data_IF_650123134019
#
_entry.id   IF_650123134019
#
_cell.length_a   1.000
_cell.length_b   1.000
_cell.length_c   1.000
_cell.angle_alpha   90.00
_cell.angle_beta   90.00
_cell.angle_gamma   90.00
#
_symmetry.space_group_name_H-M   'P 1'
#
loop_
_entity.id
_entity.type
_entity.pdbx_description
1 polymer ?
#
# COMPACT_ATOMS: atom_id res chain seq x y z
N UNK A 1 -6.85 19.98 19.75
CA UNK A 1 -7.36 19.91 18.34
C UNK A 1 -6.79 20.53 17.52
N UNK A 2 -7.30 21.72 16.84
CA UNK A 2 -7.02 22.26 16.05
C UNK A 2 -5.56 22.48 15.52
N UNK A 3 -4.56 22.51 16.22
CA UNK A 3 -2.74 22.77 16.04
C UNK A 3 -1.87 21.41 15.81
N UNK A 4 -3.02 19.89 15.90
CA UNK A 4 -2.78 18.95 14.85
C UNK A 4 -3.58 18.54 13.35
N UNK A 5 -4.53 19.77 13.59
CA UNK A 5 -4.66 19.50 12.07
C UNK A 5 -4.51 20.89 11.42
N UNK A 6 -3.57 21.64 11.59
CA UNK A 6 -2.74 22.70 10.79
C UNK A 6 -1.30 21.92 10.51
N UNK A 7 -0.84 21.15 11.65
CA UNK A 7 0.39 20.54 11.22
C UNK A 7 -0.16 19.40 9.77
N UNK A 8 -0.89 18.66 10.01
CA UNK A 8 -1.54 17.66 8.52
C UNK A 8 -1.69 18.65 7.68
N UNK A 9 -2.36 19.90 7.37
CA UNK A 9 -2.46 20.30 6.51
C UNK A 9 -1.54 20.92 5.67
N UNK A 10 -0.40 21.34 6.62
CA UNK A 10 0.69 22.01 5.71
C UNK A 10 1.59 21.34 5.08
N UNK A 11 1.88 19.34 5.65
CA UNK A 11 2.47 18.41 4.83
C UNK A 11 2.41 18.12 3.57
N UNK A 12 0.64 18.73 3.44
CA UNK A 12 0.54 17.76 1.90
C UNK A 12 0.79 19.09 0.92
N UNK A 13 0.48 20.37 1.62
CA UNK A 13 1.10 21.52 0.64
C UNK A 13 2.49 21.72 0.40
N UNK A 14 3.36 21.42 0.71
CA UNK A 14 4.92 21.51 1.23
C UNK A 14 5.69 20.98 0.17
N UNK A 15 5.46 20.04 -0.38
CA UNK A 15 5.77 18.87 -0.71
C UNK A 15 5.99 18.71 -2.52
N UNK A 16 5.09 19.87 -3.10
CA UNK A 16 4.88 19.90 -4.87
C UNK A 16 5.72 20.19 -5.48
N UNK A 17 6.84 21.12 -5.75
CA UNK A 17 7.15 21.68 -6.13
C UNK A 17 9.50 22.04 -6.30
N UNK A 18 9.61 20.87 -6.85
CA UNK A 18 10.90 21.15 -7.17
C UNK A 18 11.18 20.17 -8.51
N UNK A 19 10.86 20.96 -9.47
CA UNK A 19 11.43 19.76 -10.90
C UNK A 19 12.52 20.45 -11.50
N UNK A 20 13.84 20.09 -11.39
CA UNK A 20 14.95 19.98 -12.21
C UNK A 20 14.77 19.30 -13.37
N UNK A 21 14.72 19.92 -14.45
CA UNK A 21 15.49 19.28 -15.75
C UNK A 21 16.50 18.45 -15.65
N UNK A 22 16.54 17.11 -15.57
CA UNK A 22 17.18 16.24 -15.54
C UNK A 22 17.62 16.23 -17.07
N UNK A 23 18.72 16.57 -17.45
CA UNK A 23 19.63 16.61 -18.79
C UNK A 23 19.66 14.91 -18.95
N UNK A 24 18.88 13.92 -19.13
CA UNK A 24 19.39 12.67 -19.86
C UNK A 24 20.12 12.26 -21.07
N UNK A 25 21.46 11.61 -20.65
CA UNK A 25 22.36 11.00 -21.98
C UNK A 25 21.27 9.87 -22.65
N UNK A 26 21.59 9.67 -24.13
CA UNK A 26 20.98 9.27 -24.69
C UNK A 26 21.39 7.79 -24.28
N UNK A 27 22.78 7.38 -24.13
CA UNK A 27 23.05 5.97 -23.05
C UNK A 27 21.95 5.97 -22.68
N UNK A 28 21.74 6.48 -21.57
CA UNK A 28 21.30 5.92 -20.16
C UNK A 28 19.81 5.73 -20.98
N UNK A 29 19.23 6.59 -21.69
CA UNK A 29 18.16 6.39 -22.81
C UNK A 29 17.54 5.14 -22.88
N UNK A 30 18.24 4.67 -23.93
CA UNK A 30 18.88 3.70 -24.71
C UNK A 30 18.77 2.52 -23.61
N UNK A 31 19.18 2.46 -22.48
CA UNK A 31 19.47 1.02 -21.17
C UNK A 31 18.05 1.45 -20.49
N UNK A 32 17.55 2.37 -20.04
CA UNK A 32 16.36 2.36 -19.60
C UNK A 32 15.38 1.73 -20.67
N UNK A 33 15.14 2.06 -21.79
CA UNK A 33 14.41 1.11 -22.79
C UNK A 33 14.81 -0.38 -22.63
N UNK A 34 16.03 -0.76 -23.14
CA UNK A 34 16.59 -2.08 -22.55
C UNK A 34 16.02 -3.00 -21.67
N UNK A 35 15.80 -1.99 -19.97
CA UNK A 35 15.23 -2.91 -19.21
C UNK A 35 13.81 -2.33 -19.01
N UNK A 36 12.97 -1.99 -19.65
CA UNK A 36 11.30 -2.00 -19.90
C UNK A 36 10.88 -2.90 -20.77
N UNK A 37 11.81 -3.24 -21.65
CA UNK A 37 10.86 -4.22 -22.62
C UNK A 37 12.01 -5.46 -22.65
N UNK A 38 11.20 -6.41 -22.90
CA UNK A 38 10.99 -7.86 -23.44
C UNK A 38 11.56 -8.25 -24.97
N UNK A 39 12.89 -8.54 -25.35
CA UNK A 39 13.07 -9.39 -26.48
C UNK A 39 11.83 -10.23 -27.02
N UNK A 40 11.22 -9.74 -28.18
CA UNK A 40 10.86 -10.77 -28.89
C UNK A 40 11.44 -11.55 -30.01
N UNK A 41 12.11 -12.09 -29.80
CA UNK A 41 13.20 -12.86 -30.48
C UNK A 41 12.48 -14.68 -31.29
N UNK A 42 12.41 -14.35 -32.06
CA UNK A 42 12.14 -15.84 -32.90
C UNK A 42 12.02 -17.11 -31.86
N UNK A 43 13.14 -17.27 -31.62
CA UNK A 43 13.99 -18.43 -30.59
C UNK A 43 13.13 -18.07 -28.88
N UNK A 44 12.21 -17.45 -29.30
CA UNK A 44 11.73 -17.35 -27.51
C UNK A 44 12.19 -17.60 -26.33
N UNK A 45 13.12 -16.20 -26.53
CA UNK A 45 14.11 -16.78 -25.07
C UNK A 45 13.89 -15.84 -24.04
N UNK A 46 12.09 -15.19 -23.70
CA UNK A 46 12.30 -14.88 -22.61
C UNK A 46 12.58 -13.77 -21.81
N UNK A 47 13.80 -13.72 -22.01
CA UNK A 47 14.71 -12.34 -21.63
C UNK A 47 14.33 -10.93 -21.86
N UNK A 48 14.62 -10.10 -20.55
CA UNK A 48 14.77 -8.54 -20.70
C UNK A 48 15.63 -8.49 -21.87
N UNK A 49 15.41 -7.30 -22.61
CA UNK A 49 16.12 -6.62 -23.63
C UNK A 49 17.63 -6.77 -23.64
N UNK A 50 17.78 -5.93 -22.08
CA UNK A 50 19.03 -5.99 -21.81
C UNK A 50 20.15 -7.05 -21.73
N UNK A 51 19.42 -8.23 -20.92
CA UNK A 51 20.17 -9.52 -20.82
C UNK A 51 20.16 -10.36 -22.14
N UNK A 52 19.66 -9.84 -23.49
CA UNK A 52 19.50 -10.76 -24.96
C UNK A 52 20.82 -10.06 -25.50
N UNK A 53 20.76 -11.19 -26.45
CA UNK A 53 22.25 -11.22 -26.75
C UNK A 53 22.00 -11.70 -28.74
N UNK A 54 21.26 -11.58 -29.12
CA UNK A 54 20.49 -12.10 -30.50
C UNK A 54 20.49 -11.13 -31.75
N UNK A 55 20.57 -11.51 -32.89
CA UNK A 55 20.94 -10.61 -34.00
C UNK A 55 19.28 -9.83 -33.58
N UNK A 56 17.95 -10.22 -33.16
CA UNK A 56 17.22 -9.12 -33.29
C UNK A 56 16.77 -8.50 -31.87
N UNK A 57 17.47 -8.82 -31.35
CA UNK A 57 17.85 -7.39 -30.28
C UNK A 57 19.10 -6.66 -30.60
N UNK A 58 19.94 -7.04 -31.09
CA UNK A 58 20.75 -5.57 -31.65
C UNK A 58 20.27 -5.12 -32.45
N UNK A 59 19.36 -5.33 -33.86
CA UNK A 59 18.40 -4.67 -34.38
C UNK A 59 17.30 -3.86 -33.86
N UNK A 60 16.60 -4.39 -32.22
CA UNK A 60 16.10 -3.45 -31.69
C UNK A 60 16.87 -1.95 -31.04
N UNK A 61 18.02 -2.46 -30.27
CA UNK A 61 18.54 -1.54 -29.83
C UNK A 61 18.62 -0.70 -30.68
N UNK A 62 18.98 -0.79 -31.87
CA UNK A 62 19.66 0.15 -33.15
C UNK A 62 18.42 0.92 -33.82
N UNK A 63 17.17 0.02 -33.81
CA UNK A 63 15.87 0.97 -33.97
C UNK A 63 15.29 2.20 -32.97
N UNK A 64 15.56 1.62 -31.09
CA UNK A 64 15.52 2.45 -30.45
C UNK A 64 16.33 3.54 -30.36
N UNK A 65 17.85 3.36 -30.63
CA UNK A 65 18.60 4.57 -30.33
C UNK A 65 18.01 5.38 -31.53
N UNK A 66 17.66 4.99 -33.01
CA UNK A 66 17.46 5.64 -34.21
C UNK A 66 16.23 6.56 -33.65
N UNK A 67 15.31 6.26 -32.68
CA UNK A 67 13.88 6.45 -32.33
C UNK A 67 14.32 8.14 -31.09
N UNK A 68 15.47 7.32 -30.38
CA UNK A 68 15.98 8.69 -29.39
C UNK A 68 16.29 9.82 -30.22
N UNK A 69 17.59 9.80 -31.11
CA UNK A 69 18.02 10.12 -31.46
C UNK A 69 17.29 11.49 -32.69
N UNK A 70 16.05 11.05 -32.96
CA UNK A 70 14.76 11.46 -33.40
C UNK A 70 14.40 12.24 -32.29
N UNK A 71 14.30 12.64 -31.31
CA UNK A 71 13.91 13.41 -30.35
C UNK A 71 12.52 12.46 -29.66
N UNK A 72 12.66 11.67 -30.07
CA UNK A 72 11.42 10.50 -28.76
C UNK A 72 11.89 10.50 -27.44
N UNK A 73 10.82 10.14 -26.54
CA UNK A 73 11.14 9.85 -25.21
C UNK A 73 11.03 8.49 -24.79
N UNK A 74 11.24 8.13 -23.98
CA UNK A 74 11.38 6.93 -23.34
C UNK A 74 10.07 6.41 -23.24
N UNK A 75 9.06 7.02 -22.58
CA UNK A 75 7.86 6.87 -22.36
C UNK A 75 6.87 6.60 -23.60
N UNK A 76 7.30 7.43 -24.73
CA UNK A 76 6.72 7.40 -26.29
C UNK A 76 7.08 6.11 -26.98
N UNK A 77 8.03 5.64 -27.11
CA UNK A 77 9.05 4.14 -27.37
C UNK A 77 7.99 3.20 -26.84
N UNK A 78 8.04 3.12 -25.63
CA UNK A 78 7.74 2.42 -24.35
C UNK A 78 6.10 2.43 -25.21
N UNK A 79 5.36 3.54 -24.96
CA UNK A 79 4.15 2.91 -25.52
C UNK A 79 3.64 2.53 -26.43
N UNK A 80 4.32 2.93 -27.80
CA UNK A 80 4.22 2.26 -28.99
C UNK A 80 4.59 1.28 -29.06
N UNK A 81 5.64 0.57 -28.29
CA UNK A 81 5.55 -0.90 -28.39
C UNK A 81 4.42 -1.46 -27.68
N UNK A 82 3.83 -1.03 -26.73
CA UNK A 82 3.06 -1.87 -26.07
C UNK A 82 1.96 -1.79 -26.90
N UNK A 83 1.49 -0.54 -27.74
CA UNK A 83 0.25 -0.69 -29.03
C UNK A 83 0.59 -1.76 -29.81
N UNK A 84 1.97 -1.91 -29.89
CA UNK A 84 2.11 -2.78 -31.49
C UNK A 84 2.20 -4.16 -30.57
N UNK A 85 3.04 -4.69 -29.57
CA UNK A 85 2.83 -5.98 -29.30
C UNK A 85 2.50 -6.17 -28.05
N UNK A 86 1.16 -5.36 -27.68
CA UNK A 86 0.53 -5.36 -26.09
C UNK A 86 1.46 -5.46 -24.78
N UNK A 87 0.91 -5.37 -23.81
CA UNK A 87 1.85 -5.29 -22.32
C UNK A 87 2.44 -6.56 -22.16
N UNK A 88 2.64 -7.43 -22.58
CA UNK A 88 3.64 -8.64 -22.68
C UNK A 88 4.89 -8.51 -22.93
N UNK A 89 5.01 -6.97 -23.82
CA UNK A 89 6.46 -6.52 -23.91
C UNK A 89 6.83 -6.22 -22.96
N UNK A 90 6.26 -5.49 -21.92
CA UNK A 90 7.08 -4.94 -20.91
C UNK A 90 7.84 -6.03 -19.91
N UNK A 91 9.07 -5.91 -19.72
CA UNK A 91 9.53 -6.63 -18.33
C UNK A 91 9.22 -6.32 -16.87
N UNK A 92 7.84 -5.48 -17.15
CA UNK A 92 7.40 -5.26 -15.66
C UNK A 92 5.87 -5.00 -16.15
N UNK A 93 5.00 -5.27 -15.25
CA UNK A 93 3.81 -4.96 -15.44
C UNK A 93 3.08 -3.54 -15.65
N UNK A 94 2.32 -2.68 -16.54
CA UNK A 94 2.17 -1.37 -16.28
C UNK A 94 1.34 -0.91 -14.86
N UNK A 95 1.73 0.05 -14.56
CA UNK A 95 1.66 0.86 -12.95
C UNK A 95 0.37 1.51 -12.70
N UNK A 96 -0.54 0.82 -13.72
CA UNK A 96 -1.89 1.57 -14.04
C UNK A 96 -2.99 -0.08 -14.13
N UNK A 97 -4.25 0.53 -14.14
CA UNK A 97 -5.71 -0.22 -14.14
C UNK A 97 -5.35 -1.48 -13.27
N UNK A 98 -5.60 -2.71 -13.21
CA UNK A 98 -6.05 -3.66 -12.95
C UNK A 98 -4.54 -3.71 -11.56
N UNK A 99 -3.64 -3.80 -11.94
CA UNK A 99 -2.58 -4.20 -11.66
C UNK A 99 -2.15 -3.43 -10.43
N UNK A 100 -2.87 -2.01 -10.63
CA UNK A 100 -2.87 -1.00 -9.38
C UNK A 100 -3.51 -1.63 -8.33
N UNK A 101 -4.66 -2.09 -8.39
CA UNK A 101 -5.26 -2.57 -7.27
C UNK A 101 -4.70 -3.64 -6.63
N UNK A 102 -4.31 -4.69 -7.22
CA UNK A 102 -3.50 -5.61 -6.46
C UNK A 102 -2.23 -5.40 -5.33
N UNK A 103 -1.78 -4.27 -5.36
CA UNK A 103 -1.39 -2.91 -4.69
C UNK A 103 -1.92 -2.47 -3.82
N UNK A 104 -3.15 -1.58 -4.14
CA UNK A 104 -4.13 -1.39 -2.71
C UNK A 104 -5.28 -2.36 -2.69
N UNK A 105 -5.76 -3.05 -2.85
CA UNK A 105 -6.35 -3.85 -2.39
C UNK A 105 -6.13 -4.45 -0.84
N UNK A 106 -4.35 -4.87 -0.32
CA UNK A 106 -4.34 -5.37 0.74
C UNK A 106 -4.34 -4.55 1.91
N UNK A 107 -4.30 -2.91 1.42
CA UNK A 107 -4.19 -2.20 2.59
C UNK A 107 -5.49 -2.00 2.64
N UNK A 108 -6.78 -1.80 1.41
CA UNK A 108 -7.88 -1.23 1.70
C UNK A 108 -8.83 -2.02 2.55
N UNK A 109 -8.19 -3.66 2.49
CA UNK A 109 -8.81 -4.66 3.19
C UNK A 109 -8.48 -4.74 4.62
N UNK A 110 -7.57 -4.43 4.82
CA UNK A 110 -6.97 -4.27 6.44
C UNK A 110 -7.84 -3.16 6.96
N UNK A 111 -7.64 -1.87 6.24
CA UNK A 111 -8.78 -0.48 6.80
C UNK A 111 -9.75 -1.09 6.97
N UNK A 112 -10.62 -1.83 6.35
CA UNK A 112 -11.87 -2.24 5.84
C UNK A 112 -12.12 -3.40 7.20
N UNK A 113 -11.20 -3.95 7.20
CA UNK A 113 -11.60 -5.33 8.30
C UNK A 113 -11.16 -4.49 10.11
N UNK A 114 -10.51 -3.94 9.61
CA UNK A 114 -9.82 -2.87 11.49
C UNK A 114 -11.17 -2.06 11.63
N UNK A 115 -11.79 -1.30 11.00
CA UNK A 115 -12.83 -0.66 10.84
C UNK A 115 -14.41 -1.32 11.36
N UNK A 116 -14.67 -2.33 10.38
CA UNK A 116 -15.19 -3.37 10.78
C UNK A 116 -15.23 -3.79 12.02
N UNK A 117 -14.10 -4.17 12.92
CA UNK A 117 -13.94 -4.98 14.16
C UNK A 117 -13.83 -3.84 15.03
N UNK A 118 -13.97 -2.87 14.84
CA UNK A 118 -13.84 -1.61 15.79
C UNK A 118 -15.19 -0.67 15.80
N UNK A 119 -15.96 -1.24 15.21
CA UNK A 119 -17.48 -1.01 14.90
C UNK A 119 -18.38 -1.69 15.78
N UNK A 120 -18.08 -3.38 15.43
CA UNK A 120 -18.93 -4.22 16.01
C UNK A 120 -18.65 -4.42 17.55
N UNK A 121 -16.93 -3.96 17.97
CA UNK A 121 -17.03 -3.84 19.10
C UNK A 121 -17.42 -2.99 19.92
N UNK A 122 -17.31 -1.28 19.23
CA UNK A 122 -18.22 -0.46 19.89
C UNK A 122 -19.83 -0.64 20.38
N UNK A 123 -20.40 -1.42 18.81
CA UNK A 123 -21.91 -1.95 19.53
C UNK A 123 -21.90 -2.86 20.29
N UNK A 124 -20.28 -3.82 20.68
CA UNK A 124 -21.31 -4.51 21.63
C UNK A 124 -20.78 -4.25 23.23
N UNK A 125 -19.89 -3.16 23.29
CA UNK A 125 -18.98 -3.02 24.70
C UNK A 125 -20.29 -1.50 24.83
N UNK A 126 -20.56 -0.82 24.21
CA UNK A 126 -21.41 0.47 24.32
C UNK A 126 -22.62 0.29 25.08
N UNK A 127 -22.94 -1.00 24.98
CA UNK A 127 -24.41 -1.61 26.01
C UNK A 127 -24.13 -1.75 27.28
N UNK A 128 -22.86 -1.37 28.15
CA UNK A 128 -22.61 -1.42 29.25
C UNK A 128 -22.30 0.34 29.79
N UNK A 129 -23.83 1.19 30.37
CA UNK A 129 -23.59 2.21 30.74
C UNK A 129 -22.20 2.39 31.33
N UNK A 130 -21.16 3.64 31.27
CA UNK A 130 -20.85 3.85 32.42
C UNK A 130 -21.87 4.99 33.47
N UNK A 131 -22.27 4.51 34.41
CA UNK A 131 -23.05 4.93 35.66
C UNK A 131 -20.95 5.63 36.56
N UNK A 132 -21.15 6.60 36.75
CA UNK A 132 -20.13 6.96 37.59
C UNK A 132 -18.44 6.70 37.73
N UNK A 133 -18.25 7.47 37.14
CA UNK A 133 -16.44 7.71 37.62
C UNK A 133 -16.28 9.28 38.22
N UNK A 134 -16.87 9.74 38.92
CA UNK A 134 -16.31 10.70 39.73
C UNK A 134 -16.05 10.19 41.35
N UNK A 135 -15.15 9.96 41.65
CA UNK A 135 -14.11 10.01 43.11
C UNK A 135 -14.65 9.55 44.01
N UNK A 136 -14.33 8.70 44.55
CA UNK A 136 -13.62 8.18 46.13
C UNK A 136 -12.97 6.53 45.98
N UNK A 137 -11.52 6.78 46.18
CA UNK A 137 -11.63 5.53 46.87
C UNK A 137 -12.16 4.49 47.74
N UNK A 138 -12.92 3.74 47.92
CA UNK A 138 -13.36 2.97 48.89
C UNK A 138 -13.55 1.39 48.38
N UNK A 139 -12.49 0.72 49.33
CA UNK A 139 -12.49 -1.06 49.19
C UNK A 139 -12.99 -1.40 50.23
N UNK A 140 -14.65 -2.28 49.31
CA UNK A 140 -14.83 -3.02 49.79
C UNK A 140 -15.21 -4.08 49.02
N UNK A 141 -15.64 -5.52 48.73
CA UNK A 141 -15.42 -6.78 48.08
C UNK A 141 -16.88 -6.60 47.13
N UNK A 142 -16.00 -6.71 46.31
CA UNK A 142 -17.26 -7.16 45.06
C UNK A 142 -18.16 -8.65 45.12
N UNK A 143 -19.01 -8.00 45.89
CA UNK A 143 -19.94 -9.91 45.83
C UNK A 143 -21.24 -9.18 45.87
N UNK A 144 -22.07 -9.98 44.64
CA UNK A 144 -23.40 -9.68 45.13
C UNK A 144 -24.35 -10.42 46.24
N UNK A 145 -24.96 -9.38 46.65
CA UNK A 145 -25.93 -9.38 48.30
C UNK A 145 -26.34 -10.27 48.47
N UNK A 146 -26.55 -11.57 47.34
CA UNK A 146 -27.07 -12.90 47.38
C UNK A 146 -25.81 -13.82 47.97
N UNK A 147 -24.32 -13.49 48.24
CA UNK A 147 -23.37 -14.40 48.49
C UNK A 147 -23.04 -13.79 49.58
N UNK A 148 -22.86 -12.37 50.17
CA UNK A 148 -22.75 -11.65 51.44
C UNK A 148 -23.35 -12.00 52.97
N UNK A 149 -25.23 -12.69 52.23
CA UNK A 149 -25.81 -12.80 53.42
C UNK A 149 -25.66 -14.45 53.75
N UNK A 150 -25.43 -15.48 52.79
CA UNK A 150 -25.08 -16.93 52.64
C UNK A 150 -23.52 -16.98 53.59
N UNK A 151 -22.44 -15.93 53.32
CA UNK A 151 -21.37 -15.94 54.43
C UNK A 151 -21.94 -15.54 56.01
N UNK A 152 -22.91 -14.41 56.09
CA UNK A 152 -22.82 -14.35 57.58
C UNK A 152 -23.57 -15.33 58.10
N UNK A 153 -24.54 -16.35 57.18
CA UNK A 153 -25.18 -16.98 57.62
C UNK A 153 -24.78 -18.69 57.96
N UNK A 154 -23.50 -18.79 57.34
CA UNK A 154 -22.48 -19.97 57.82
C UNK A 154 -21.52 -19.41 58.82
N UNK A 155 -21.62 -18.32 59.23
CA UNK A 155 -20.42 -17.30 60.48
C UNK A 155 -21.42 -17.69 61.40
N UNK A 156 -22.46 -16.93 61.63
CA UNK A 156 -23.41 -17.56 62.76
C UNK A 156 -23.32 -18.99 62.99
N UNK A 157 -23.73 -19.77 62.10
CA UNK A 157 -23.55 -21.32 62.52
C UNK A 157 -22.16 -21.69 62.93
N UNK A 158 -21.03 -21.54 62.76
CA UNK A 158 -19.60 -21.58 63.37
C UNK A 158 -19.27 -21.25 64.58
N UNK A 159 -19.96 -20.00 65.06
CA UNK A 159 -19.84 -19.58 66.51
C UNK A 159 -20.72 -20.08 67.33
N UNK A 160 -21.42 -21.43 67.61
CA UNK A 160 -22.23 -21.96 68.52
C UNK A 160 -21.65 -23.42 68.60
#
# INVERSE_FOLDING_TARGET
VNLLKTIFGIFIVAGFITSAPVVTNAGSLLQDLENALMCKCDDKCGKVLVNCTCSTSDKTRAKFSKMLDSGLTVEQIIKSQVDEYGETVLSAPTKFGFNLTAWVMPFMALIAGGVGIRKILYTWVGKKQPEDAQGKPEEKPATPGKYSKRLQDELDGIEL
#
